data_IF_015704093329
#
_entry.id   IF_015704093329
#
_cell.length_a   1.000
_cell.length_b   1.000
_cell.length_c   1.000
_cell.angle_alpha   90.00
_cell.angle_beta   90.00
_cell.angle_gamma   90.00
#
_symmetry.space_group_name_H-M   'P 1'
#
loop_
_entity.id
_entity.type
_entity.pdbx_description
1 polymer ?
#
# COMPACT_ATOMS: atom_id res chain seq x y z
N UNK A 1 1.42 3.17 -0.70
CA UNK A 1 2.76 1.60 -1.13
C UNK A 1 1.43 0.58 -1.34
N UNK A 2 1.68 0.11 -2.94
CA UNK A 2 0.97 -0.98 -3.05
C UNK A 2 1.70 -2.10 -2.30
N UNK A 3 0.47 -3.56 -2.28
CA UNK A 3 1.39 -4.33 -1.51
C UNK A 3 0.68 -4.37 -0.21
N UNK A 4 -0.01 -3.50 0.37
CA UNK A 4 -0.21 -3.05 1.64
C UNK A 4 -2.20 -2.98 1.76
N UNK A 5 -3.02 -3.28 2.45
CA UNK A 5 -3.88 -2.68 2.57
C UNK A 5 -4.19 -1.10 2.55
N UNK A 6 -5.09 -0.64 2.23
CA UNK A 6 -5.54 1.01 2.32
C UNK A 6 -5.10 1.57 3.24
N UNK A 7 -4.99 2.31 3.43
CA UNK A 7 -4.84 2.96 5.09
C UNK A 7 -4.52 2.06 6.31
N UNK A 8 -3.67 1.31 5.95
CA UNK A 8 -3.12 0.24 7.12
C UNK A 8 -1.70 0.51 7.88
N UNK A 9 -0.55 1.21 6.46
CA UNK A 9 0.46 1.61 7.81
C UNK A 9 0.64 2.82 8.19
N UNK A 10 1.28 2.68 9.33
CA UNK A 10 1.67 3.51 10.37
C UNK A 10 1.29 3.19 12.22
N UNK A 11 0.65 4.43 12.49
CA UNK A 11 0.65 4.34 14.25
C UNK A 11 -0.81 3.52 14.50
N UNK A 12 -0.66 2.37 14.70
CA UNK A 12 -2.38 2.07 15.18
C UNK A 12 -2.68 2.02 16.59
N UNK A 13 -3.73 1.84 17.47
CA UNK A 13 -4.14 1.95 18.56
C UNK A 13 -3.76 0.53 19.36
N UNK A 14 -3.16 0.47 20.45
CA UNK A 14 -2.56 -0.40 21.88
C UNK A 14 -4.39 -1.38 21.78
N UNK A 15 -4.39 -2.36 21.44
CA UNK A 15 -5.57 -3.39 22.04
C UNK A 15 -5.17 -3.70 23.58
N UNK A 16 -5.95 -3.35 24.25
CA UNK A 16 -6.28 -3.52 25.47
C UNK A 16 -6.80 -5.26 26.04
N UNK A 17 -6.48 -5.87 26.81
CA UNK A 17 -6.46 -7.64 27.07
C UNK A 17 -7.88 -7.47 28.06
N UNK A 18 -8.95 -8.00 27.06
CA UNK A 18 -9.85 -8.03 27.70
C UNK A 18 -11.43 -7.67 27.26
N UNK A 19 -10.77 -6.45 25.95
CA UNK A 19 -11.78 -5.68 25.66
C UNK A 19 -11.62 -6.54 24.11
N UNK A 20 -13.01 -6.54 23.43
CA UNK A 20 -13.24 -6.61 21.87
C UNK A 20 -12.45 -5.65 21.16
N UNK A 21 -11.52 -6.28 20.65
CA UNK A 21 -10.93 -5.58 19.29
C UNK A 21 -10.90 -6.51 17.68
N UNK A 22 -11.54 -5.38 17.04
CA UNK A 22 -11.55 -5.88 15.53
C UNK A 22 -10.52 -6.58 14.38
N UNK A 23 -9.42 -5.62 15.30
CA UNK A 23 -7.80 -6.35 14.72
C UNK A 23 -7.42 -6.63 16.01
N UNK A 24 -6.94 -7.92 16.04
CA UNK A 24 -5.98 -8.27 17.15
C UNK A 24 -4.54 -7.59 17.05
N UNK A 25 -3.77 -6.18 16.28
CA UNK A 25 -2.73 -5.78 15.58
C UNK A 25 -3.04 -4.49 16.27
N UNK A 26 -4.34 -4.10 16.94
CA UNK A 26 -5.16 -2.54 16.78
C UNK A 26 -5.68 -1.75 15.63
N UNK A 27 -6.71 -0.85 15.62
CA UNK A 27 -6.76 -0.20 14.53
C UNK A 27 -6.28 0.78 13.82
N UNK A 28 -5.76 0.86 13.15
CA UNK A 28 -4.70 1.89 12.28
C UNK A 28 -5.84 3.58 12.34
N UNK A 29 -4.69 4.58 12.88
CA UNK A 29 -5.17 5.76 13.21
C UNK A 29 -4.62 7.02 12.34
N UNK A 30 -3.40 6.44 11.31
CA UNK A 30 -2.69 7.36 10.76
C UNK A 30 -2.05 7.81 11.45
N UNK A 31 -1.26 9.44 10.72
CA UNK A 31 0.34 10.03 11.90
C UNK A 31 0.02 11.45 10.91
N UNK A 32 0.94 12.10 12.02
CA UNK A 32 0.88 13.55 11.23
C UNK A 32 2.16 13.88 10.06
N UNK A 33 2.99 12.81 9.88
CA UNK A 33 3.54 12.74 8.95
C UNK A 33 3.92 11.56 7.31
N UNK A 34 3.98 11.81 6.73
CA UNK A 34 3.92 11.06 5.74
C UNK A 34 4.88 10.87 4.48
N UNK A 35 5.52 9.68 4.38
CA UNK A 35 6.43 9.92 3.19
C UNK A 35 6.23 8.68 2.63
N UNK A 36 6.31 9.11 1.04
CA UNK A 36 5.84 8.29 -0.36
C UNK A 36 6.85 8.59 -1.24
N UNK A 37 7.34 7.39 -1.66
CA UNK A 37 7.91 7.63 -3.40
C UNK A 37 7.76 6.46 -4.01
N UNK A 38 7.40 6.58 -5.23
CA UNK A 38 6.99 5.47 -6.67
C UNK A 38 7.52 5.95 -7.56
N UNK A 39 8.38 4.71 -8.61
CA UNK A 39 9.19 4.74 -9.54
C UNK A 39 8.08 3.38 -10.21
N UNK A 40 7.88 3.76 -11.79
CA UNK A 40 7.07 3.26 -12.42
C UNK A 40 8.21 3.14 -13.82
N UNK A 41 7.85 1.69 -13.92
CA UNK A 41 8.54 1.46 -15.49
C UNK A 41 7.66 1.31 -16.54
N UNK A 42 7.16 1.59 -17.42
CA UNK A 42 6.30 1.19 -18.33
C UNK A 42 7.14 0.48 -19.53
N UNK A 43 6.24 -0.55 -19.77
CA UNK A 43 7.08 -1.21 -20.66
C UNK A 43 5.86 -1.66 -21.92
N UNK A 44 6.31 -2.35 -22.75
CA UNK A 44 5.25 -3.01 -24.18
C UNK A 44 5.10 -4.61 -24.13
N UNK A 45 4.02 -4.76 -23.56
CA UNK A 45 3.80 -6.61 -23.68
C UNK A 45 3.87 -7.45 -24.79
N UNK A 46 5.23 -7.75 -25.04
CA UNK A 46 6.03 -8.59 -26.90
C UNK A 46 4.46 -9.12 -27.45
N UNK A 47 3.40 -9.64 -27.06
CA UNK A 47 2.50 -10.57 -27.17
C UNK A 47 1.33 -10.13 -27.40
N UNK A 48 1.49 -9.00 -27.29
CA UNK A 48 -0.11 -8.28 -27.62
C UNK A 48 -0.42 -7.37 -28.77
N UNK A 49 -1.43 -7.70 -29.53
CA UNK A 49 -1.36 -6.90 -30.31
C UNK A 49 -2.04 -5.42 -30.53
N UNK A 50 -2.73 -5.68 -28.96
CA UNK A 50 -3.72 -3.95 -28.92
C UNK A 50 -2.22 -3.22 -28.26
N UNK A 51 -1.52 -2.62 -28.53
CA UNK A 51 -0.44 -2.11 -28.15
C UNK A 51 -1.17 -0.13 -27.84
N UNK A 52 -2.44 -0.07 -27.79
CA UNK A 52 -2.48 0.76 -27.39
C UNK A 52 -4.28 0.98 -26.02
N UNK A 53 -4.33 -0.29 -25.81
CA UNK A 53 -5.74 -0.28 -25.16
C UNK A 53 -4.61 -0.76 -23.46
N UNK A 54 -3.95 -1.70 -23.85
CA UNK A 54 -3.54 -2.33 -22.02
C UNK A 54 -2.42 -1.56 -22.01
N UNK A 55 -1.56 -0.93 -20.66
CA UNK A 55 -0.73 -0.37 -20.40
C UNK A 55 -0.02 -1.23 -19.30
N UNK A 56 1.26 -2.11 -19.12
CA UNK A 56 1.92 -3.06 -18.45
C UNK A 56 2.98 -1.77 -17.96
N UNK A 57 3.32 -1.83 -16.23
CA UNK A 57 4.05 -1.25 -15.71
C UNK A 57 4.76 -2.37 -14.75
N UNK A 58 5.88 -2.69 -14.63
CA UNK A 58 7.02 -2.85 -13.26
C UNK A 58 6.80 -1.29 -12.39
N UNK A 59 6.76 -1.69 -11.02
CA UNK A 59 6.91 -0.81 -9.79
C UNK A 59 7.74 -1.21 -8.90
N UNK A 60 8.16 -0.05 -8.17
CA UNK A 60 8.33 -0.29 -6.76
C UNK A 60 8.09 1.12 -5.72
N UNK A 61 6.96 1.30 -5.13
CA UNK A 61 6.62 1.77 -4.51
C UNK A 61 7.66 1.83 -2.77
N UNK A 62 7.37 3.25 -2.17
CA UNK A 62 8.01 3.35 -1.01
C UNK A 62 7.03 4.10 -0.12
N UNK A 63 7.27 3.95 1.58
CA UNK A 63 6.66 4.65 2.11
C UNK A 63 5.94 4.30 3.15
N UNK A 64 5.93 5.32 4.16
CA UNK A 64 4.98 5.20 5.44
C UNK A 64 4.40 6.25 5.93
N UNK A 65 3.56 5.85 7.09
CA UNK A 65 2.45 7.32 8.01
C UNK A 65 3.73 7.08 9.36
N UNK A 66 3.80 8.50 10.02
CA UNK A 66 4.81 8.54 11.02
C UNK A 66 3.55 9.61 12.25
N UNK A 67 4.09 9.04 12.98
CA UNK A 67 3.73 10.18 14.22
C UNK A 67 4.31 10.77 15.46
N UNK A 68 4.77 12.37 14.85
CA UNK A 68 5.83 12.57 15.64
C UNK A 68 5.47 13.26 17.29
N UNK A 69 4.70 12.80 17.52
CA UNK A 69 3.80 13.07 18.83
C UNK A 69 3.16 11.86 19.40
N UNK A 70 3.96 10.50 19.29
CA UNK A 70 3.20 9.34 19.89
C UNK A 70 2.46 9.49 20.89
N UNK A 71 0.89 9.25 21.02
CA UNK A 71 0.29 9.14 22.43
C UNK A 71 0.42 7.66 23.58
N UNK A 72 0.55 7.85 24.46
CA UNK A 72 0.47 6.63 25.31
C UNK A 72 -0.74 5.69 25.12
N UNK A 73 -0.97 3.97 24.63
CA UNK A 73 -1.63 3.27 24.04
C UNK A 73 -1.65 3.35 23.15
N UNK A 74 -0.59 4.04 22.07
CA UNK A 74 -0.47 3.01 20.73
C UNK A 74 0.97 2.11 21.12
N UNK A 75 0.70 1.59 19.41
CA UNK A 75 1.65 0.60 19.34
C UNK A 75 2.25 1.04 17.59
N UNK A 76 2.87 0.66 17.14
CA UNK A 76 3.78 0.73 15.69
C UNK A 76 3.77 2.17 15.44
N UNK A 77 3.97 2.97 16.34
CA UNK A 77 3.99 4.36 16.45
C UNK A 77 5.92 4.60 16.33
N UNK A 78 6.35 5.38 16.26
CA UNK A 78 7.20 6.06 15.62
C UNK A 78 7.98 7.21 15.11
N UNK A 79 8.57 8.22 15.51
CA UNK A 79 9.12 9.47 14.91
C UNK A 79 9.58 9.21 13.35
N UNK A 80 9.55 10.29 12.50
CA UNK A 80 10.75 9.87 10.94
C UNK A 80 11.81 9.05 11.29
N UNK A 81 11.33 7.39 10.81
CA UNK A 81 13.00 6.57 10.74
C UNK A 81 13.07 5.76 9.06
N UNK A 82 13.83 5.98 8.98
CA UNK A 82 14.28 5.57 7.33
C UNK A 82 13.84 4.21 7.70
N UNK A 83 14.26 2.69 9.01
CA UNK A 83 14.30 1.86 9.14
C UNK A 83 12.74 1.29 9.18
N UNK A 84 11.67 2.31 9.18
CA UNK A 84 10.33 1.80 9.64
C UNK A 84 10.18 2.15 8.07
N UNK A 85 10.40 2.63 7.18
CA UNK A 85 10.06 2.61 5.68
C UNK A 85 9.22 1.53 5.17
N UNK A 86 8.02 1.02 4.53
CA UNK A 86 7.66 0.03 3.84
C UNK A 86 8.25 0.16 2.33
N UNK A 87 8.32 -0.63 2.08
CA UNK A 87 8.50 -0.78 -0.11
C UNK A 87 7.81 -2.63 -0.33
N UNK A 88 7.73 -2.25 -1.57
CA UNK A 88 6.98 -3.32 -2.44
C UNK A 88 7.41 -3.23 -4.35
N UNK A 89 7.69 -4.17 -4.67
CA UNK A 89 7.38 -4.22 -6.24
C UNK A 89 6.55 -4.82 -6.74
N UNK A 90 6.44 -4.73 -8.38
CA UNK A 90 5.29 -5.45 -8.36
C UNK A 90 5.42 -5.28 -9.53
N UNK A 91 4.17 -6.00 -10.86
CA UNK A 91 3.56 -5.72 -11.76
C UNK A 91 2.35 -5.47 -11.77
N UNK A 92 1.60 -4.38 -12.91
CA UNK A 92 0.28 -4.06 -12.73
C UNK A 92 0.46 -4.05 -14.31
N UNK A 93 -1.12 -4.04 -14.94
CA UNK A 93 -1.41 -4.30 -15.94
C UNK A 93 -2.86 -3.13 -15.85
N UNK A 94 -2.90 -2.05 -16.87
CA UNK A 94 -4.41 -1.36 -16.79
C UNK A 94 -4.88 -1.12 -18.51
N UNK A 95 -6.03 -2.17 -18.23
CA UNK A 95 -6.76 -1.90 -19.11
C UNK A 95 -7.59 -1.15 -19.81
N UNK A 96 -7.51 -0.43 -20.96
CA UNK A 96 -9.11 0.79 -20.96
C UNK A 96 -10.37 -0.13 -21.58
N UNK A 97 -11.47 -0.38 -20.93
CA UNK A 97 -12.45 -1.27 -21.53
C UNK A 97 -13.81 -0.37 -21.80
N UNK A 98 -14.55 -0.90 -22.28
CA UNK A 98 -16.03 0.34 -22.60
C UNK A 98 -16.66 0.71 -21.28
N UNK A 99 -16.40 0.14 -19.76
CA UNK A 99 -16.77 0.60 -18.79
C UNK A 99 -15.78 1.21 -18.08
N UNK A 100 -14.63 2.01 -18.64
CA UNK A 100 -13.84 2.75 -18.10
C UNK A 100 -12.28 1.83 -18.21
N UNK A 101 -11.16 2.62 -17.24
CA UNK A 101 -10.16 1.83 -16.85
C UNK A 101 -10.42 0.92 -15.86
N UNK A 102 -9.58 -0.21 -16.18
CA UNK A 102 -9.46 -1.27 -15.58
C UNK A 102 -8.14 -1.60 -14.68
N UNK A 103 -7.18 -1.45 -13.53
CA UNK A 103 -6.52 -2.08 -13.40
C UNK A 103 -6.21 -2.88 -12.56
N UNK A 104 -5.02 -3.91 -12.51
CA UNK A 104 -5.08 -4.90 -11.57
C UNK A 104 -3.47 -5.22 -11.26
N UNK A 105 -2.72 -5.26 -9.81
CA UNK A 105 -1.87 -5.09 -9.60
C UNK A 105 -1.21 -6.33 -8.88
N UNK A 106 0.03 -6.88 -8.89
CA UNK A 106 0.30 -7.89 -8.44
C UNK A 106 1.59 -8.02 -7.58
N UNK A 107 2.03 -7.71 -6.39
CA UNK A 107 2.46 -6.43 -5.05
C UNK A 107 3.31 -7.85 -4.67
N UNK A 108 4.49 -7.54 -4.47
CA UNK A 108 5.30 -8.73 -3.53
C UNK A 108 5.87 -7.28 -2.28
N UNK A 109 5.75 -7.49 -0.94
CA UNK A 109 6.48 -6.70 -0.18
C UNK A 109 7.50 -7.03 0.07
N UNK A 110 8.33 -6.14 0.36
CA UNK A 110 9.74 -6.50 0.75
C UNK A 110 9.99 -6.27 2.29
N UNK A 111 9.79 -5.01 3.14
CA UNK A 111 10.05 -4.85 3.98
C UNK A 111 8.85 -4.99 5.29
N UNK A 112 8.76 -5.89 5.71
CA UNK A 112 7.08 -5.45 6.18
C UNK A 112 7.37 -6.10 7.65
N UNK A 113 6.38 -5.49 8.61
CA UNK A 113 6.18 -5.74 9.98
C UNK A 113 5.35 -6.71 10.08
N UNK A 114 4.98 -6.74 11.89
CA UNK A 114 3.96 -7.71 12.40
C UNK A 114 2.64 -6.79 12.77
N UNK A 115 2.95 -5.29 12.47
CA UNK A 115 1.61 -4.85 12.53
C UNK A 115 0.93 -4.71 11.13
N UNK A 116 2.13 -4.81 9.82
CA UNK A 116 1.37 -4.46 8.50
C UNK A 116 -0.04 -5.75 8.27
N UNK A 117 -0.79 -4.90 7.18
CA UNK A 117 -1.90 -5.75 6.56
C UNK A 117 -1.01 -6.19 5.27
N UNK A 118 -1.04 -7.10 4.77
CA UNK A 118 -0.53 -7.66 3.06
C UNK A 118 -1.58 -7.17 2.31
N UNK A 119 -1.67 -6.96 1.17
CA UNK A 119 -2.54 -6.85 -0.19
C UNK A 119 -1.69 -7.26 -1.05
N UNK A 120 -1.74 -8.63 -1.56
CA UNK A 120 -0.91 -9.03 -3.03
C UNK A 120 -1.33 -8.92 -3.98
N UNK A 121 -2.81 -9.00 -4.13
CA UNK A 121 -3.09 -8.28 -5.47
C UNK A 121 -4.43 -7.72 -5.41
N UNK A 122 -4.36 -6.42 -5.76
CA UNK A 122 -5.35 -5.84 -5.66
C UNK A 122 -5.78 -5.21 -7.22
N UNK A 123 -7.11 -4.95 -7.00
CA UNK A 123 -7.85 -4.26 -8.44
C UNK A 123 -8.75 -3.24 -8.27
N UNK A 124 -8.42 -2.09 -9.57
CA UNK A 124 -9.35 -0.88 -9.14
C UNK A 124 -10.15 -0.56 -10.87
N UNK A 125 -12.11 -0.30 -10.33
CA UNK A 125 -12.58 -0.50 -11.37
C UNK A 125 -12.88 1.07 -11.45
N UNK A 126 -12.67 2.07 -12.79
CA UNK A 126 -13.41 3.10 -12.61
C UNK A 126 -13.17 3.99 -11.73
N UNK A 127 -12.11 3.94 -10.65
CA UNK A 127 -12.09 5.39 -9.87
C UNK A 127 -12.01 6.39 -9.86
N UNK A 128 -13.15 6.88 -9.48
CA UNK A 128 -13.49 8.64 -9.30
C UNK A 128 -12.53 9.23 -8.11
N UNK A 129 -11.81 10.22 -8.44
CA UNK A 129 -10.76 10.92 -7.54
C UNK A 129 -11.56 10.62 -5.91
#
# INVERSE_FOLDING_TARGET
>A
VRGFENSTLGPRTQPIEGLYYRDARGDPFGGNALVELSGELIFPLPLVEQIGQIRSLFFVDIGNVFNTNCPSGTVNCFDLSLEELRYSTGLAITWLTAMGPMSFALTFPLNTGPFDEIERFSFELGKTF
#
